data_IF_339882295904
#
_entry.id   IF_339882295904
#
_cell.length_a   1.000
_cell.length_b   1.000
_cell.length_c   1.000
_cell.angle_alpha   90.00
_cell.angle_beta   90.00
_cell.angle_gamma   90.00
#
_symmetry.space_group_name_H-M   'P 1'
#
loop_
_entity.id
_entity.type
_entity.pdbx_description
1 polymer ?
#
# COMPACT_ATOMS: atom_id res chain seq x y z
N UNK A 1 51.80 48.63 -27.91
CA UNK A 1 51.25 49.26 -26.64
C UNK A 1 49.66 49.01 -26.48
N UNK A 2 49.37 48.38 -25.55
CA UNK A 2 48.28 47.66 -24.50
C UNK A 2 47.77 48.61 -24.33
N UNK A 3 46.13 48.23 -24.35
CA UNK A 3 45.07 48.68 -23.09
C UNK A 3 44.04 48.01 -23.56
N UNK A 4 43.32 47.03 -22.58
CA UNK A 4 42.25 47.07 -22.47
C UNK A 4 40.91 46.88 -23.30
N UNK A 5 40.41 45.32 -23.71
CA UNK A 5 39.94 44.00 -22.69
C UNK A 5 39.49 44.28 -21.60
N UNK A 6 37.93 44.97 -21.05
CA UNK A 6 37.13 44.01 -20.08
C UNK A 6 35.67 44.77 -20.73
N UNK A 7 34.92 43.60 -21.53
CA UNK A 7 33.74 43.67 -21.94
C UNK A 7 33.19 42.11 -21.60
N UNK A 8 33.13 41.68 -20.27
CA UNK A 8 32.54 40.55 -19.93
C UNK A 8 31.49 40.67 -18.42
N UNK A 9 31.17 40.32 -18.49
CA UNK A 9 29.83 39.79 -17.34
C UNK A 9 29.63 41.02 -16.71
N UNK A 10 28.59 41.63 -16.99
CA UNK A 10 27.24 42.67 -16.14
C UNK A 10 25.69 42.18 -16.78
N UNK A 11 24.95 41.65 -15.91
CA UNK A 11 23.59 41.48 -16.95
C UNK A 11 22.93 40.48 -17.60
N UNK A 12 23.56 38.98 -16.88
CA UNK A 12 22.96 37.44 -16.99
C UNK A 12 22.55 36.97 -15.71
N UNK A 13 22.21 37.97 -14.41
CA UNK A 13 21.37 37.61 -13.34
C UNK A 13 20.23 38.27 -12.93
N UNK A 14 19.08 37.95 -14.06
CA UNK A 14 17.94 37.82 -13.51
C UNK A 14 17.50 36.58 -13.51
N UNK A 15 18.09 35.36 -11.69
CA UNK A 15 17.43 34.01 -12.06
C UNK A 15 16.14 34.24 -11.53
N UNK A 16 15.63 33.98 -12.79
CA UNK A 16 14.38 32.56 -12.19
C UNK A 16 14.17 32.16 -10.80
N UNK A 17 12.94 33.32 -10.05
CA UNK A 17 12.40 33.39 -8.95
C UNK A 17 11.35 34.03 -9.06
N UNK A 18 10.85 34.18 -10.06
CA UNK A 18 9.25 34.59 -10.12
C UNK A 18 8.76 32.91 -10.51
N UNK A 19 7.75 32.61 -10.19
CA UNK A 19 6.52 31.31 -10.88
C UNK A 19 7.59 29.83 -10.42
N UNK A 20 8.13 30.14 -8.78
CA UNK A 20 7.76 29.11 -8.61
C UNK A 20 6.14 28.98 -8.41
N UNK A 21 5.26 27.89 -8.95
CA UNK A 21 3.88 27.33 -8.37
C UNK A 21 3.39 27.85 -6.93
N UNK A 22 2.71 28.75 -5.80
CA UNK A 22 2.42 29.00 -5.12
C UNK A 22 2.19 27.61 -4.23
N UNK A 23 3.05 27.36 -2.93
CA UNK A 23 2.55 26.36 -2.35
C UNK A 23 0.87 26.44 -2.12
N UNK A 24 0.27 26.23 -3.08
CA UNK A 24 -1.74 25.89 -2.31
C UNK A 24 -1.49 25.36 -1.03
N UNK A 25 -1.49 26.49 -0.10
CA UNK A 25 -1.59 25.88 1.33
C UNK A 25 -2.55 25.11 1.57
N UNK A 26 -3.01 23.58 2.22
CA UNK A 26 -3.98 23.11 2.31
C UNK A 26 -4.48 24.06 2.99
N UNK A 27 -5.63 24.47 2.91
CA UNK A 27 -6.69 25.12 4.08
C UNK A 27 -6.15 24.54 5.18
N UNK A 28 -6.06 25.49 6.26
CA UNK A 28 -5.53 25.10 7.89
C UNK A 28 -6.53 24.21 8.45
N UNK A 29 -7.87 24.43 8.25
CA UNK A 29 -8.96 23.46 8.82
C UNK A 29 -9.18 22.25 7.97
N UNK A 30 -8.76 21.83 7.07
CA UNK A 30 -8.86 20.79 6.18
C UNK A 30 -7.86 19.66 6.18
N UNK A 31 -6.39 20.46 6.65
CA UNK A 31 -4.92 20.29 7.17
C UNK A 31 -5.31 19.47 8.58
N UNK A 32 -6.27 20.06 9.67
CA UNK A 32 -6.65 19.90 10.90
C UNK A 32 -7.32 18.53 11.15
N UNK A 33 -8.24 18.81 9.62
CA UNK A 33 -9.12 17.36 10.16
C UNK A 33 -8.79 16.30 9.34
N UNK A 34 -7.83 16.48 8.62
CA UNK A 34 -6.88 14.97 7.96
C UNK A 34 -5.75 14.55 8.95
N UNK A 35 -5.48 15.69 9.80
CA UNK A 35 -4.38 15.03 10.83
C UNK A 35 -5.44 14.63 11.93
N UNK A 36 -6.49 14.70 12.22
CA UNK A 36 -7.44 14.19 13.12
C UNK A 36 -7.92 12.88 12.97
N UNK A 37 -8.08 12.42 11.80
CA UNK A 37 -8.77 11.32 11.08
C UNK A 37 -7.31 10.82 9.59
N UNK A 38 -6.57 11.23 10.21
CA UNK A 38 -5.28 10.18 9.51
C UNK A 38 -5.43 8.97 9.60
N UNK A 39 -5.34 8.40 8.10
CA UNK A 39 -5.76 6.86 7.44
C UNK A 39 -4.09 6.83 7.04
N UNK A 40 -3.77 5.21 6.75
CA UNK A 40 -2.99 4.66 6.54
C UNK A 40 -3.49 4.26 4.95
N UNK A 41 -2.67 3.84 4.03
CA UNK A 41 -3.05 3.85 2.55
C UNK A 41 -3.73 2.39 2.49
N UNK A 42 -4.12 1.53 3.36
CA UNK A 42 -5.22 0.13 3.24
C UNK A 42 -6.51 0.83 4.12
N UNK A 43 -6.59 1.74 5.00
CA UNK A 43 -7.80 2.36 5.58
C UNK A 43 -8.57 3.39 4.83
N UNK A 44 -7.58 3.92 3.57
CA UNK A 44 -8.41 4.92 3.09
C UNK A 44 -8.46 4.32 1.90
N UNK A 45 -8.00 3.22 1.23
CA UNK A 45 -8.55 1.99 0.29
C UNK A 45 -9.90 1.18 0.69
N UNK A 46 -10.05 1.41 2.08
CA UNK A 46 -11.07 0.68 2.69
C UNK A 46 -12.16 1.90 2.47
N UNK A 47 -11.88 2.99 2.70
CA UNK A 47 -13.14 4.41 2.79
C UNK A 47 -13.03 4.77 1.64
N UNK A 48 -12.61 4.50 0.73
CA UNK A 48 -12.89 4.46 -0.23
C UNK A 48 -14.01 3.19 -1.11
N UNK A 49 -13.97 2.14 -0.90
CA UNK A 49 -14.78 0.85 -1.13
C UNK A 49 -15.86 1.34 -0.59
N UNK A 50 -15.58 1.92 1.11
CA UNK A 50 -16.62 2.15 1.56
C UNK A 50 -18.07 3.19 1.34
N UNK A 51 -16.85 4.30 0.62
CA UNK A 51 -17.73 5.57 0.00
C UNK A 51 -18.39 5.31 -0.76
N UNK A 52 -17.79 3.87 -1.90
CA UNK A 52 -18.51 3.68 -3.33
C UNK A 52 -19.71 2.80 -2.92
N UNK A 53 -19.59 1.88 -1.91
CA UNK A 53 -20.64 0.81 -1.62
C UNK A 53 -21.81 1.84 -1.03
N UNK A 54 -21.58 2.77 -0.53
CA UNK A 54 -22.62 3.75 0.43
C UNK A 54 -23.41 4.94 -1.06
N UNK A 55 -22.79 5.51 -1.82
CA UNK A 55 -22.72 5.75 -2.33
C UNK A 55 -23.92 4.67 -3.27
N UNK A 56 -23.31 3.90 -4.37
CA UNK A 56 -24.27 2.48 -4.66
C UNK A 56 -25.38 2.45 -4.27
N UNK A 57 -25.51 1.93 -2.90
CA UNK A 57 -26.56 1.37 -2.54
C UNK A 57 -27.56 2.41 -1.71
N UNK A 58 -27.49 3.55 -1.56
CA UNK A 58 -28.44 4.33 -0.78
C UNK A 58 -29.02 5.50 -1.40
N UNK A 59 -27.97 6.08 -3.10
CA UNK A 59 -28.19 6.53 -4.26
C UNK A 59 -28.87 6.13 -5.14
N UNK A 60 -28.48 4.94 -6.04
CA UNK A 60 -28.20 4.58 -6.88
C UNK A 60 -29.10 3.40 -6.89
N UNK A 61 -30.58 3.21 -7.68
CA UNK A 61 -31.32 2.76 -7.50
C UNK A 61 -31.38 1.33 -7.93
N UNK A 62 -30.65 0.62 -8.79
CA UNK A 62 -30.40 -0.31 -9.33
C UNK A 62 -28.98 -0.74 -10.24
N UNK A 63 -28.52 -1.74 -10.20
CA UNK A 63 -27.25 -2.12 -10.78
C UNK A 63 -28.20 -1.47 -12.12
N UNK A 64 -28.44 -1.48 -12.93
CA UNK A 64 -28.62 -1.48 -14.37
C UNK A 64 -29.36 0.38 -14.75
N UNK A 65 -28.57 1.09 -13.94
CA UNK A 65 -28.90 2.31 -13.55
C UNK A 65 -27.59 2.71 -14.05
N UNK A 66 -26.65 1.94 -14.75
CA UNK A 66 -25.38 2.99 -15.23
C UNK A 66 -25.63 3.57 -16.46
N UNK A 67 -24.87 4.71 -16.64
CA UNK A 67 -24.50 5.28 -17.59
C UNK A 67 -23.49 4.78 -18.34
N UNK A 68 -23.25 5.11 -19.92
CA UNK A 68 -22.34 4.22 -20.45
C UNK A 68 -21.44 5.93 -20.59
N UNK A 69 -19.95 5.44 -20.22
CA UNK A 69 -19.07 6.72 -20.37
C UNK A 69 -18.33 6.93 -21.47
N UNK A 70 -18.59 5.76 -22.79
CA UNK A 70 -18.00 5.79 -23.55
C UNK A 70 -16.36 5.84 -24.25
N UNK A 71 -15.78 5.65 -22.92
CA UNK A 71 -14.27 5.34 -22.53
C UNK A 71 -14.35 3.98 -23.18
N UNK A 72 -13.17 3.56 -23.26
CA UNK A 72 -12.47 2.32 -23.53
C UNK A 72 -12.46 1.48 -22.31
N UNK A 73 -12.50 0.25 -22.10
CA UNK A 73 -12.20 -0.52 -21.37
C UNK A 73 -11.20 -1.34 -21.55
N UNK A 74 -10.01 -1.68 -20.69
CA UNK A 74 -9.15 -2.67 -20.97
C UNK A 74 -9.02 -3.88 -21.67
N UNK A 75 -10.43 -4.29 -21.10
CA UNK A 75 -11.20 -5.59 -21.22
C UNK A 75 -12.16 -6.12 -21.99
N UNK A 76 -11.99 -4.60 -22.75
CA UNK A 76 -13.09 -4.65 -24.35
C UNK A 76 -14.39 -3.77 -24.07
N UNK A 77 -15.36 -3.18 -24.68
CA UNK A 77 -15.97 -2.25 -25.01
C UNK A 77 -16.01 -1.07 -23.68
N UNK A 78 -17.16 -0.10 -23.47
CA UNK A 78 -17.16 0.74 -22.73
C UNK A 78 -17.26 0.55 -21.36
N UNK A 79 -16.20 1.64 -20.58
CA UNK A 79 -16.45 1.43 -19.05
C UNK A 79 -18.02 2.19 -18.77
N UNK A 80 -18.60 1.38 -17.77
CA UNK A 80 -19.57 2.03 -17.27
C UNK A 80 -19.83 2.45 -15.92
N UNK A 81 -20.59 3.96 -15.61
CA UNK A 81 -20.30 4.50 -14.37
C UNK A 81 -21.38 5.00 -13.63
N UNK A 82 -22.09 5.27 -12.56
CA UNK A 82 -22.89 5.43 -12.09
C UNK A 82 -22.93 7.34 -10.75
N UNK A 83 -23.89 8.00 -11.22
CA UNK A 83 -24.22 9.00 -10.98
C UNK A 83 -24.76 8.69 -9.47
N UNK A 84 -24.64 9.55 -8.37
CA UNK A 84 -24.73 9.34 -7.22
C UNK A 84 -25.91 9.89 -7.10
N UNK A 85 -25.91 11.70 -7.35
CA UNK A 85 -26.73 12.33 -7.24
C UNK A 85 -26.55 13.70 -8.76
N UNK A 86 -27.61 14.25 -8.85
CA UNK A 86 -27.33 14.98 -10.23
C UNK A 86 -27.33 16.24 -9.71
N UNK A 87 -26.20 17.16 -10.16
CA UNK A 87 -25.26 18.14 -9.83
C UNK A 87 -26.52 19.29 -9.71
N UNK A 88 -27.32 19.48 -10.64
CA UNK A 88 -28.45 20.50 -10.95
C UNK A 88 -29.08 20.68 -9.72
N UNK A 89 -29.25 19.43 -9.12
CA UNK A 89 -30.73 19.45 -8.03
C UNK A 89 -29.78 19.61 -6.52
N UNK A 90 -28.50 18.92 -6.49
CA UNK A 90 -27.51 18.88 -5.29
C UNK A 90 -26.37 19.23 -5.54
N UNK A 91 -26.65 20.72 -5.80
CA UNK A 91 -25.18 21.37 -6.27
C UNK A 91 -24.23 21.20 -5.02
N UNK A 92 -24.39 21.57 -3.50
CA UNK A 92 -23.74 21.71 -2.57
C UNK A 92 -23.01 19.89 -2.28
N UNK A 93 -23.65 18.98 -3.12
CA UNK A 93 -23.47 17.74 -2.38
C UNK A 93 -23.53 17.14 -1.06
N UNK A 94 -25.14 17.43 -0.99
CA UNK A 94 -25.46 17.11 0.57
C UNK A 94 -26.04 15.78 0.26
N UNK A 95 -25.63 15.33 1.24
CA UNK A 95 -25.69 13.76 1.56
C UNK A 95 -24.92 12.77 0.61
N UNK A 96 -24.73 13.08 0.01
CA UNK A 96 -22.70 12.88 -1.00
C UNK A 96 -22.05 11.98 -0.80
N UNK A 97 -21.54 10.99 -0.98
CA UNK A 97 -20.11 9.86 -0.47
C UNK A 97 -19.34 10.36 -1.69
N UNK A 98 -19.22 10.68 -2.71
CA UNK A 98 -18.54 10.92 -3.84
C UNK A 98 -18.73 12.65 -3.77
N UNK A 99 -17.43 12.59 -3.85
CA UNK A 99 -17.29 14.42 -4.18
C UNK A 99 -17.76 15.23 -5.50
N UNK A 100 -18.40 16.50 -5.13
CA UNK A 100 -18.84 17.10 -6.09
C UNK A 100 -17.51 17.62 -7.37
N UNK A 101 -16.16 17.73 -7.09
CA UNK A 101 -15.17 17.85 -7.69
C UNK A 101 -15.37 16.36 -9.19
N UNK A 102 -15.98 15.41 -8.50
CA UNK A 102 -15.60 14.25 -9.58
C UNK A 102 -17.24 14.45 -9.94
N UNK A 103 -18.30 15.21 -10.29
CA UNK A 103 -19.56 15.33 -11.11
C UNK A 103 -20.05 14.19 -9.97
N UNK A 104 -20.00 13.32 -8.79
CA UNK A 104 -20.85 13.03 -8.53
C UNK A 104 -20.56 11.35 -9.24
N UNK A 105 -19.75 10.95 -9.59
CA UNK A 105 -19.38 9.84 -10.34
C UNK A 105 -18.85 8.86 -9.59
N UNK A 106 -19.21 7.70 -9.40
CA UNK A 106 -19.07 7.15 -8.60
C UNK A 106 -17.64 5.91 -8.61
N UNK A 107 -17.50 5.17 -10.20
CA UNK A 107 -16.45 4.85 -10.35
C UNK A 107 -15.12 5.68 -10.44
N UNK A 108 -15.72 6.54 -11.15
CA UNK A 108 -14.22 7.53 -11.66
C UNK A 108 -13.93 8.30 -10.36
N UNK A 109 -14.58 8.32 -9.15
CA UNK A 109 -14.12 9.40 -8.46
C UNK A 109 -13.22 8.44 -7.75
N UNK A 110 -13.50 6.67 -7.49
CA UNK A 110 -12.90 5.33 -7.07
C UNK A 110 -11.20 5.86 -7.40
N UNK A 111 -11.35 5.26 -8.97
CA UNK A 111 -10.40 5.16 -9.53
C UNK A 111 -9.40 6.42 -9.71
N UNK A 112 -9.71 7.81 -9.47
CA UNK A 112 -8.74 9.07 -9.76
C UNK A 112 -8.17 9.28 -8.12
N UNK A 113 -8.67 8.65 -7.71
CA UNK A 113 -8.00 8.62 -5.60
C UNK A 113 -7.42 7.39 -6.00
N UNK A 114 -7.41 6.26 -6.00
CA UNK A 114 -6.97 4.83 -5.54
C UNK A 114 -5.82 4.84 -6.41
N UNK A 115 -5.65 5.04 -7.90
CA UNK A 115 -4.81 4.83 -8.65
C UNK A 115 -4.03 5.89 -9.90
N UNK A 116 -2.92 5.93 -10.12
CA UNK A 116 -2.35 6.17 -10.88
C UNK A 116 -2.41 6.11 -12.43
N UNK A 117 -2.88 7.37 -13.41
CA UNK A 117 -3.37 6.87 -14.46
C UNK A 117 -3.12 6.11 -14.89
N UNK A 118 -3.82 4.99 -16.23
CA UNK A 118 -3.50 4.08 -16.96
C UNK A 118 -4.55 3.17 -17.37
N UNK A 119 -4.39 2.14 -17.85
CA UNK A 119 -5.85 1.02 -18.77
C UNK A 119 -6.71 0.96 -17.25
N UNK A 120 -7.52 1.23 -17.52
CA UNK A 120 -8.95 0.81 -16.28
C UNK A 120 -9.78 -0.62 -16.47
N UNK A 121 -9.93 -1.64 -16.04
CA UNK A 121 -10.40 -2.57 -16.37
C UNK A 121 -12.01 -2.29 -15.37
N UNK A 122 -13.05 -3.31 -16.48
CA UNK A 122 -13.89 -3.00 -15.73
C UNK A 122 -15.07 -4.83 -15.44
N UNK A 123 -15.56 -4.95 -14.43
CA UNK A 123 -16.11 -6.01 -14.06
C UNK A 123 -17.91 -5.49 -13.55
N UNK A 124 -18.18 -6.83 -13.00
CA UNK A 124 -19.25 -7.21 -11.88
C UNK A 124 -19.00 -7.47 -10.46
N UNK A 125 -19.21 -6.00 -9.39
CA UNK A 125 -18.93 -6.67 -8.18
C UNK A 125 -19.86 -7.20 -7.20
N UNK A 126 -19.84 -8.05 -6.05
CA UNK A 126 -20.87 -8.94 -5.52
C UNK A 126 -22.30 -8.35 -5.82
N UNK A 127 -22.71 -7.24 -5.65
CA UNK A 127 -23.80 -6.58 -5.70
C UNK A 127 -24.15 -6.05 -6.86
N UNK A 128 -23.86 -6.81 -8.33
CA UNK A 128 -23.99 -6.88 -9.63
C UNK A 128 -23.49 -5.15 -10.29
N UNK A 129 -23.03 -4.62 -9.50
CA UNK A 129 -22.38 -3.02 -9.99
C UNK A 129 -21.02 -3.34 -10.99
N UNK A 130 -21.45 -2.53 -11.65
CA UNK A 130 -20.29 -2.39 -12.57
C UNK A 130 -18.90 -1.58 -11.75
N UNK A 131 -17.86 -2.09 -11.48
CA UNK A 131 -16.59 -1.98 -10.59
C UNK A 131 -15.21 -1.63 -11.40
N UNK A 132 -14.75 -0.49 -11.30
CA UNK A 132 -13.52 -0.79 -12.49
C UNK A 132 -12.37 -1.16 -11.23
N UNK A 133 -11.40 -1.09 -11.75
CA UNK A 133 -10.03 -1.56 -11.03
C UNK A 133 -8.57 -1.01 -12.40
N UNK A 134 -7.17 -0.63 -11.31
CA UNK A 134 -6.51 -0.75 -12.63
C UNK A 134 -5.28 -1.84 -12.32
N UNK A 135 -4.42 -2.48 -12.51
CA UNK A 135 -3.19 -3.10 -11.73
C UNK A 135 -2.77 -2.81 -10.69
N UNK A 136 -2.43 -3.71 -9.90
CA UNK A 136 -1.94 -3.22 -8.29
C UNK A 136 -0.81 -2.64 -8.51
N UNK A 137 -0.11 -2.28 -9.47
CA UNK A 137 1.51 -1.66 -10.04
C UNK A 137 0.64 0.15 -10.07
N UNK A 138 -0.68 0.17 -10.31
CA UNK A 138 -0.72 1.28 -10.58
C UNK A 138 -1.39 1.78 -9.50
N UNK A 139 -1.50 1.47 -8.64
CA UNK A 139 -2.46 1.81 -6.89
C UNK A 139 -0.74 3.06 -6.49
N UNK A 140 -1.92 3.99 -6.03
CA UNK A 140 -0.86 5.06 -5.32
C UNK A 140 -0.37 4.23 -4.20
N UNK A 141 0.66 4.93 -3.33
CA UNK A 141 1.60 4.71 -2.37
C UNK A 141 0.76 5.42 -1.25
N UNK A 142 0.08 6.75 -1.66
CA UNK A 142 -0.44 7.26 -0.50
C UNK A 142 -2.21 7.76 -1.52
N UNK A 143 -2.79 7.10 -1.27
CA UNK A 143 -4.19 7.26 -1.91
C UNK A 143 -5.03 8.54 -1.37
N UNK A 144 -5.79 8.96 -2.13
CA UNK A 144 -7.08 9.89 -1.55
C UNK A 144 -8.19 9.32 -0.76
N UNK A 145 -8.28 9.58 0.59
CA UNK A 145 -9.83 9.73 0.71
C UNK A 145 -10.79 10.51 1.21
N UNK A 146 -11.97 11.13 1.25
CA UNK A 146 -12.84 12.01 1.53
C UNK A 146 -12.84 12.08 3.08
N UNK A 147 -12.89 13.10 3.44
CA UNK A 147 -13.27 13.38 4.74
C UNK A 147 -14.49 14.69 4.57
N UNK A 148 -15.24 14.18 6.17
CA UNK A 148 -16.94 14.27 5.89
C UNK A 148 -17.14 15.90 7.08
N UNK A 149 -18.08 16.32 7.07
CA UNK A 149 -19.05 17.54 7.95
C UNK A 149 -19.99 17.40 7.47
N UNK A 150 -20.73 17.84 8.70
CA UNK A 150 -22.47 18.48 8.99
C UNK A 150 -22.84 19.08 8.16
N UNK A 151 -22.11 19.76 7.17
CA UNK A 151 -22.00 21.41 6.77
C UNK A 151 -20.81 21.77 5.42
N UNK A 152 -21.90 22.23 4.29
CA UNK A 152 -20.73 22.53 3.17
C UNK A 152 -19.75 23.06 3.72
N UNK A 153 -20.27 24.10 4.11
CA UNK A 153 -18.84 24.83 4.28
C UNK A 153 -17.59 24.98 5.24
N UNK A 154 -16.67 24.37 4.53
CA UNK A 154 -15.38 24.19 6.10
C UNK A 154 -15.41 25.13 6.61
N UNK A 155 -15.60 25.84 6.46
CA UNK A 155 -14.80 27.30 7.37
C UNK A 155 -16.31 27.75 8.80
N UNK A 156 -17.44 27.01 8.11
CA UNK A 156 -18.43 27.34 8.70
C UNK A 156 -18.22 27.32 10.24
N UNK A 157 -18.73 27.53 11.62
CA UNK A 157 -18.33 27.13 13.18
C UNK A 157 -19.79 26.41 13.55
N UNK A 158 -20.15 26.28 12.61
CA UNK A 158 -21.48 24.94 12.90
C UNK A 158 -20.76 23.77 12.39
N UNK A 159 -19.84 23.84 11.18
CA UNK A 159 -19.42 22.81 10.63
C UNK A 159 -18.43 21.77 11.46
N UNK A 160 -19.00 20.11 12.28
CA UNK A 160 -18.34 19.15 12.72
C UNK A 160 -17.89 18.32 11.88
N UNK A 161 -17.06 17.74 12.42
CA UNK A 161 -16.06 16.88 11.34
C UNK A 161 -17.00 15.25 11.59
N UNK A 162 -17.41 14.97 10.66
CA UNK A 162 -18.00 13.20 10.59
C UNK A 162 -17.29 12.35 10.56
N UNK A 163 -17.36 11.17 11.07
CA UNK A 163 -16.44 9.79 10.65
C UNK A 163 -17.64 8.85 10.79
N UNK A 164 -16.82 7.97 9.30
CA UNK A 164 -17.19 6.86 9.26
C UNK A 164 -17.66 5.67 10.50
N UNK A 165 -18.32 4.78 10.94
CA UNK A 165 -18.36 4.01 11.85
C UNK A 165 -16.58 2.91 11.86
N UNK A 166 -15.67 2.90 12.58
CA UNK A 166 -14.41 2.57 12.34
C UNK A 166 -14.44 0.66 11.66
N UNK A 167 -15.30 0.29 11.58
CA UNK A 167 -15.44 -0.95 11.03
C UNK A 167 -16.28 -0.67 9.78
N UNK A 168 -16.61 0.22 9.23
CA UNK A 168 -17.00 0.59 8.00
C UNK A 168 -18.32 -0.14 7.44
N UNK A 169 -18.77 -0.66 8.38
CA UNK A 169 -20.22 -2.20 8.36
C UNK A 169 -21.48 -1.33 7.95
N UNK A 170 -21.78 -0.24 8.58
CA UNK A 170 -22.75 0.92 7.64
C UNK A 170 -22.47 1.65 6.92
N UNK A 171 -23.50 2.72 6.64
CA UNK A 171 -23.03 3.87 6.10
C UNK A 171 -23.37 5.45 6.52
N UNK A 172 -24.04 5.04 7.69
CA UNK A 172 -24.01 5.88 8.82
C UNK A 172 -22.78 6.78 9.20
N UNK A 173 -22.66 7.93 9.71
CA UNK A 173 -21.72 9.07 10.25
C UNK A 173 -21.95 9.24 11.70
N UNK A 174 -20.43 9.31 12.41
CA UNK A 174 -20.94 9.46 13.77
C UNK A 174 -19.66 10.74 14.32
N UNK A 175 -20.29 11.51 15.43
CA UNK A 175 -19.57 12.74 15.64
C UNK A 175 -17.91 12.56 16.64
N UNK A 176 -17.43 11.34 16.71
CA UNK A 176 -16.27 10.74 17.07
C UNK A 176 -15.55 9.92 16.21
N UNK A 177 -14.43 9.78 16.48
CA UNK A 177 -13.62 8.48 15.69
C UNK A 177 -13.75 7.04 16.06
N UNK A 178 -14.15 7.37 17.24
CA UNK A 178 -14.75 5.20 17.43
C UNK A 178 -15.91 5.09 16.77
N UNK A 179 -17.17 5.84 16.76
CA UNK A 179 -17.60 5.03 16.52
C UNK A 179 -19.26 5.28 17.59
N UNK A 180 -19.32 6.01 18.35
CA UNK A 180 -19.95 5.44 19.67
C UNK A 180 -20.96 6.66 19.56
N UNK A 181 -20.67 7.47 19.03
CA UNK A 181 -22.36 8.88 18.83
C UNK A 181 -22.45 9.02 17.61
N UNK A 182 -24.00 8.24 17.17
CA UNK A 182 -24.47 8.69 15.91
C UNK A 182 -24.63 9.97 15.36
N UNK A 183 -24.62 10.63 13.97
CA UNK A 183 -24.93 11.75 13.77
C UNK A 183 -26.31 11.87 13.31
N UNK A 184 -26.54 11.15 13.84
CA UNK A 184 -28.57 10.40 13.66
C UNK A 184 -29.33 12.49 13.06
N UNK A 185 -30.10 12.30 12.02
CA UNK A 185 -30.64 13.27 11.35
C UNK A 185 -30.05 14.37 10.86
N UNK A 186 -28.51 14.47 11.29
CA UNK A 186 -27.34 15.24 10.26
C UNK A 186 -27.61 15.05 8.82
N UNK A 187 -27.49 16.03 8.22
CA UNK A 187 -27.14 16.14 7.01
C UNK A 187 -25.30 15.79 6.83
N UNK A 188 -24.79 15.37 5.79
CA UNK A 188 -23.38 15.22 5.35
C UNK A 188 -22.97 16.23 4.50
N UNK A 189 -21.11 16.12 4.40
CA UNK A 189 -20.81 16.67 2.74
C UNK A 189 -19.34 16.29 3.21
N UNK A 190 -19.21 15.82 1.79
CA UNK A 190 -17.66 15.41 1.22
C UNK A 190 -17.11 16.96 1.32
N UNK A 191 -15.95 17.43 2.40
CA UNK A 191 -15.56 18.87 2.64
C UNK A 191 -13.94 18.73 2.02
N UNK A 192 -13.67 17.55 1.77
CA UNK A 192 -12.20 17.84 1.33
C UNK A 192 -11.36 16.15 0.62
N UNK A 193 -10.57 16.26 0.46
CA UNK A 193 -9.72 14.88 0.40
C UNK A 193 -8.50 15.02 1.41
N UNK A 194 -8.42 14.18 1.88
CA UNK A 194 -7.37 13.74 2.61
C UNK A 194 -5.99 12.79 2.06
N UNK A 195 -5.07 13.24 1.61
CA UNK A 195 -3.96 12.24 1.31
C UNK A 195 -3.49 11.11 2.53
N UNK A 196 -3.35 10.04 1.99
CA UNK A 196 -3.00 9.19 3.11
C UNK A 196 -1.94 9.37 3.63
N UNK A 197 -1.58 9.01 4.88
CA UNK A 197 -0.78 9.37 5.61
C UNK A 197 0.27 8.32 5.24
N UNK A 198 1.35 8.14 4.65
CA UNK A 198 2.71 7.10 4.74
C UNK A 198 2.02 6.03 5.60
N UNK A 199 1.17 4.75 5.71
CA UNK A 199 1.41 3.98 6.30
C UNK A 199 2.62 4.33 7.09
N UNK A 200 2.52 4.01 8.60
CA UNK A 200 3.85 3.93 9.56
C UNK A 200 4.72 3.15 8.73
N UNK A 201 5.75 3.62 7.92
CA UNK A 201 6.29 2.87 6.90
C UNK A 201 7.01 1.89 7.49
N UNK A 202 6.55 -0.02 7.95
CA UNK A 202 7.22 -0.72 8.40
C UNK A 202 8.65 -0.28 8.19
N UNK A 203 9.12 -0.21 6.51
CA UNK A 203 9.99 0.03 6.18
C UNK A 203 11.44 1.45 6.57
N UNK A 204 10.54 2.43 6.94
CA UNK A 204 10.58 3.54 7.13
C UNK A 204 11.31 3.29 8.89
N UNK A 205 10.05 2.41 9.68
CA UNK A 205 10.70 2.46 11.10
C UNK A 205 11.60 1.36 11.50
N UNK A 206 11.54 0.25 10.71
CA UNK A 206 12.59 -0.73 11.41
C UNK A 206 13.95 -0.59 9.44
N UNK A 207 14.32 0.70 9.18
CA UNK A 207 15.10 0.57 8.07
C UNK A 207 16.30 0.14 8.38
N UNK A 208 16.91 -0.74 7.60
CA UNK A 208 18.33 -1.34 7.77
C UNK A 208 19.41 -1.02 6.90
N UNK A 209 20.49 -0.97 7.22
CA UNK A 209 21.27 -0.75 6.43
C UNK A 209 21.45 -1.99 5.58
N UNK A 210 22.27 -1.81 4.76
CA UNK A 210 22.62 -2.69 3.58
C UNK A 210 22.82 -4.09 4.22
N UNK A 211 24.22 -4.05 5.33
CA UNK A 211 24.96 -5.02 6.04
C UNK A 211 23.68 -5.65 6.83
N UNK A 212 23.05 -4.64 7.76
CA UNK A 212 21.45 -5.30 8.94
C UNK A 212 20.40 -6.20 7.84
N UNK A 213 20.16 -5.94 6.86
CA UNK A 213 19.76 -6.32 5.83
C UNK A 213 19.65 -7.85 5.32
N UNK A 214 21.11 -7.92 4.89
CA UNK A 214 21.71 -9.18 4.34
C UNK A 214 22.11 -10.03 5.62
N UNK A 215 22.25 -9.53 6.80
CA UNK A 215 21.96 -10.40 8.44
C UNK A 215 20.92 -10.79 8.34
N UNK A 216 19.73 -10.09 8.57
CA UNK A 216 18.41 -10.53 8.30
C UNK A 216 18.03 -11.27 7.55
N UNK A 217 18.02 -11.64 6.32
CA UNK A 217 17.66 -12.11 5.12
C UNK A 217 18.38 -13.79 6.09
N UNK A 218 19.46 -13.50 5.82
CA UNK A 218 20.41 -14.86 6.36
C UNK A 218 19.71 -15.35 7.43
N UNK A 219 19.08 -14.86 8.47
CA UNK A 219 18.16 -15.08 9.98
C UNK A 219 17.26 -15.52 9.69
N UNK A 220 16.25 -15.17 8.46
CA UNK A 220 15.16 -15.37 8.45
C UNK A 220 15.75 -16.64 7.36
N UNK A 221 15.96 -16.50 6.69
CA UNK A 221 16.44 -18.41 5.90
C UNK A 221 16.78 -19.49 7.32
N UNK A 222 17.86 -19.01 7.87
CA UNK A 222 18.82 -20.30 8.97
C UNK A 222 17.09 -20.31 10.15
N UNK A 223 16.09 -19.46 10.32
CA UNK A 223 15.20 -19.54 11.07
C UNK A 223 13.80 -20.35 10.42
N UNK A 224 13.42 -20.05 9.19
CA UNK A 224 12.83 -21.12 8.37
C UNK A 224 13.35 -22.92 8.39
N UNK A 225 14.41 -22.56 8.31
CA UNK A 225 15.47 -23.74 8.03
C UNK A 225 15.14 -24.98 9.51
N UNK A 226 15.91 -24.04 10.37
CA UNK A 226 15.53 -24.73 11.67
C UNK A 226 14.45 -25.25 12.27
N UNK A 227 13.27 -24.09 12.18
CA UNK A 227 12.43 -24.06 12.91
C UNK A 227 11.07 -25.12 11.98
N UNK A 228 11.12 -24.77 10.58
CA UNK A 228 9.89 -25.27 9.75
C UNK A 228 9.94 -26.62 9.33
N UNK A 229 11.24 -26.77 8.61
CA UNK A 229 11.30 -27.55 7.06
C UNK A 229 11.96 -28.94 7.64
N UNK A 230 12.79 -29.02 9.02
CA UNK A 230 13.17 -30.38 9.49
C UNK A 230 14.97 -30.53 8.97
N UNK A 231 15.24 -31.77 8.72
CA UNK A 231 16.45 -31.89 8.36
C UNK A 231 16.77 -31.74 7.21
N UNK A 232 17.97 -31.16 6.74
CA UNK A 232 18.70 -31.35 5.30
C UNK A 232 18.14 -31.89 4.32
N UNK A 233 17.81 -33.12 4.61
CA UNK A 233 17.43 -34.00 3.68
C UNK A 233 15.75 -33.62 3.04
N UNK A 234 14.64 -32.90 3.67
CA UNK A 234 13.53 -32.60 3.92
C UNK A 234 13.28 -31.78 2.69
N UNK A 235 14.17 -31.98 1.24
CA UNK A 235 14.17 -30.88 0.33
C UNK A 235 12.97 -31.66 -0.99
N UNK A 236 12.68 -30.54 -1.73
CA UNK A 236 11.83 -30.47 -2.81
C UNK A 236 12.78 -30.25 -4.10
N UNK A 237 12.52 -31.09 -5.22
CA UNK A 237 13.07 -30.57 -6.40
C UNK A 237 11.93 -29.70 -7.07
N UNK A 238 12.43 -28.19 -7.44
CA UNK A 238 11.78 -27.11 -8.28
C UNK A 238 11.47 -27.27 -9.61
N UNK A 239 12.19 -28.02 -9.80
CA UNK A 239 12.30 -28.23 -11.36
C UNK A 239 12.97 -27.21 -12.39
N UNK A 240 13.11 -25.97 -11.46
CA UNK A 240 14.07 -25.00 -12.36
C UNK A 240 15.35 -25.36 -12.22
N UNK A 241 15.80 -25.34 -13.74
CA UNK A 241 17.59 -25.85 -13.59
C UNK A 241 18.45 -24.71 -12.95
N UNK A 242 19.21 -25.49 -12.58
CA UNK A 242 20.79 -25.07 -12.13
C UNK A 242 21.67 -23.82 -13.21
N UNK A 243 22.39 -23.23 -13.08
CA UNK A 243 23.38 -22.71 -13.81
C UNK A 243 24.48 -23.73 -14.85
N UNK A 244 24.37 -24.61 -14.36
CA UNK A 244 25.63 -25.40 -15.00
C UNK A 244 24.48 -26.43 -15.83
N UNK A 245 23.50 -26.41 -15.67
CA UNK A 245 22.45 -27.11 -16.50
C UNK A 245 22.53 -28.63 -15.84
N UNK A 246 23.58 -29.18 -14.96
CA UNK A 246 23.70 -30.57 -14.86
C UNK A 246 22.82 -31.29 -13.45
N UNK A 247 21.65 -30.26 -13.34
CA UNK A 247 20.85 -30.88 -12.29
C UNK A 247 19.76 -29.52 -11.91
N UNK A 248 18.63 -29.63 -11.14
CA UNK A 248 17.83 -28.87 -10.86
C UNK A 248 18.13 -28.60 -9.30
N UNK A 249 17.22 -26.96 -9.09
CA UNK A 249 17.48 -26.46 -7.69
C UNK A 249 16.51 -27.28 -6.78
N UNK A 250 17.18 -27.08 -4.99
CA UNK A 250 16.64 -28.22 -4.23
C UNK A 250 15.95 -27.10 -3.06
N UNK A 251 14.96 -26.39 -3.16
CA UNK A 251 14.62 -25.92 -1.90
C UNK A 251 13.72 -26.33 -0.80
N UNK A 252 12.89 -25.84 0.49
CA UNK A 252 12.68 -25.89 1.60
C UNK A 252 11.60 -25.42 1.60
N UNK A 253 10.47 -25.93 1.99
CA UNK A 253 8.83 -25.75 2.05
C UNK A 253 8.50 -25.57 3.48
N UNK A 254 8.26 -23.79 3.95
CA UNK A 254 7.67 -23.66 5.38
C UNK A 254 5.90 -23.82 5.30
N UNK A 255 5.45 -24.44 4.16
CA UNK A 255 4.05 -24.94 4.10
C UNK A 255 3.65 -25.68 5.05
N UNK A 256 4.33 -26.75 5.79
CA UNK A 256 3.98 -27.14 6.88
C UNK A 256 3.98 -26.95 8.58
N UNK A 257 4.81 -25.77 8.44
CA UNK A 257 5.02 -25.56 9.51
C UNK A 257 3.08 -23.69 9.73
N UNK A 258 2.95 -23.75 11.18
CA UNK A 258 1.76 -22.89 10.96
C UNK A 258 1.85 -21.62 10.42
N UNK A 259 0.47 -20.77 9.69
CA UNK A 259 0.82 -20.20 8.85
C UNK A 259 1.19 -18.44 9.73
N UNK A 260 1.38 -18.66 10.77
CA UNK A 260 1.65 -17.54 11.88
C UNK A 260 2.84 -17.46 11.84
N UNK A 261 3.65 -18.10 11.91
CA UNK A 261 4.98 -18.67 12.18
C UNK A 261 6.00 -18.78 10.96
N UNK A 262 5.76 -18.68 10.09
CA UNK A 262 6.79 -18.69 8.66
C UNK A 262 7.78 -17.35 8.22
N UNK A 263 8.98 -17.76 8.38
CA UNK A 263 10.01 -16.25 7.56
C UNK A 263 9.99 -16.01 5.92
N UNK A 264 9.73 -17.08 5.37
CA UNK A 264 9.93 -16.54 3.87
C UNK A 264 8.64 -16.29 3.19
N UNK A 265 7.47 -15.70 3.84
CA UNK A 265 6.23 -15.31 3.65
C UNK A 265 5.35 -15.37 2.39
N UNK A 266 4.01 -15.09 2.06
CA UNK A 266 3.50 -15.57 1.42
C UNK A 266 3.52 -15.25 -0.29
N UNK A 267 4.54 -14.48 -0.69
CA UNK A 267 4.91 -13.85 -1.75
C UNK A 267 5.79 -15.22 -2.62
N UNK A 268 6.50 -15.68 -2.00
CA UNK A 268 7.37 -16.95 -2.35
C UNK A 268 6.58 -18.11 -2.05
N UNK A 269 5.48 -18.22 -1.80
CA UNK A 269 4.79 -19.44 -1.52
C UNK A 269 5.52 -20.34 -0.68
N UNK A 270 6.13 -19.85 0.33
CA UNK A 270 6.86 -19.96 1.32
C UNK A 270 8.13 -20.56 1.08
N UNK A 271 8.23 -20.87 0.53
CA UNK A 271 9.99 -21.22 -0.29
C UNK A 271 11.35 -20.78 0.00
N UNK A 272 11.96 -21.41 0.88
CA UNK A 272 12.98 -20.66 1.63
C UNK A 272 14.24 -20.14 0.71
N UNK A 273 14.56 -20.42 -0.15
CA UNK A 273 15.90 -20.82 -0.96
C UNK A 273 15.31 -19.32 -1.86
N UNK A 274 14.13 -19.85 -2.24
CA UNK A 274 13.45 -18.80 -3.31
C UNK A 274 13.31 -17.31 -2.52
N UNK A 275 12.99 -17.32 -1.68
CA UNK A 275 12.74 -15.99 -0.56
C UNK A 275 14.23 -15.27 -1.04
N UNK A 276 15.24 -16.00 -0.08
CA UNK A 276 16.32 -15.70 0.41
C UNK A 276 17.24 -15.42 -0.89
N UNK A 277 17.43 -15.95 -1.85
CA UNK A 277 17.30 -15.52 -3.43
C UNK A 277 16.75 -14.06 -3.90
N UNK A 278 15.25 -13.86 -3.82
CA UNK A 278 14.93 -12.87 -4.47
C UNK A 278 14.69 -11.25 -3.77
N UNK A 279 15.37 -11.51 -2.65
CA UNK A 279 15.25 -10.48 -1.40
C UNK A 279 17.31 -10.24 -1.90
N UNK A 280 18.08 -10.84 -2.23
CA UNK A 280 20.00 -10.35 -1.99
C UNK A 280 19.92 -10.27 -3.79
N UNK A 281 19.38 -10.47 -4.70
CA UNK A 281 19.49 -10.67 -6.28
C UNK A 281 18.39 -10.16 -6.67
N UNK A 282 19.07 -9.58 -7.94
CA UNK A 282 17.86 -9.07 -9.01
C UNK A 282 17.21 -10.07 -10.11
N UNK A 283 15.89 -10.35 -10.40
CA UNK A 283 15.64 -11.18 -11.30
C UNK A 283 16.71 -11.98 -12.40
N UNK A 284 16.55 -12.71 -12.85
CA UNK A 284 17.57 -13.43 -13.68
C UNK A 284 17.05 -14.47 -14.14
N UNK A 285 17.99 -15.31 -14.86
CA UNK A 285 17.89 -16.62 -15.14
C UNK A 285 19.10 -18.18 -14.98
N UNK A 286 19.93 -17.35 -14.13
CA UNK A 286 21.09 -17.96 -13.43
C UNK A 286 21.10 -18.00 -12.10
N UNK A 287 20.55 -18.93 -11.19
CA UNK A 287 20.85 -19.78 -9.83
C UNK A 287 21.75 -20.82 -9.65
N UNK A 288 22.64 -20.65 -9.05
CA UNK A 288 23.24 -21.69 -8.84
C UNK A 288 23.27 -22.53 -7.08
N UNK A 289 23.22 -23.53 -7.06
CA UNK A 289 23.35 -24.17 -5.55
C UNK A 289 24.26 -24.71 -4.78
N UNK A 290 24.84 -24.51 -3.69
CA UNK A 290 25.70 -25.15 -2.98
C UNK A 290 24.94 -25.52 -1.56
N UNK A 291 26.02 -25.83 -0.18
CA UNK A 291 25.32 -26.51 0.47
C UNK A 291 26.13 -25.34 1.74
N UNK A 292 25.04 -24.87 2.59
CA UNK A 292 26.03 -24.35 3.45
C UNK A 292 26.15 -24.89 5.01
N UNK A 293 27.27 -24.60 5.26
CA UNK A 293 27.50 -25.19 6.81
C UNK A 293 26.99 -26.21 7.68
N UNK A 294 25.57 -26.35 7.38
CA UNK A 294 24.34 -27.34 8.50
C UNK A 294 24.14 -28.21 7.26
N UNK A 295 24.90 -28.00 6.01
CA UNK A 295 24.39 -29.28 5.14
C UNK A 295 23.27 -28.83 4.47
N UNK A 296 22.27 -28.01 4.81
CA UNK A 296 21.08 -27.78 3.58
C UNK A 296 22.11 -26.81 2.34
N UNK A 297 20.92 -26.97 1.11
CA UNK A 297 21.04 -26.48 -0.42
C UNK A 297 20.57 -24.83 0.18
N UNK A 298 21.87 -23.77 -0.41
CA UNK A 298 21.83 -22.74 -0.33
C UNK A 298 22.11 -22.57 -1.60
N UNK A 299 20.97 -21.55 -2.49
CA UNK A 299 21.05 -20.97 -3.88
C UNK A 299 21.70 -19.53 -3.82
N UNK A 300 22.24 -19.43 -4.54
CA UNK A 300 23.06 -18.28 -5.03
C UNK A 300 22.59 -18.01 -6.38
N UNK A 301 23.12 -16.64 -6.82
CA UNK A 301 22.92 -16.24 -8.62
C UNK A 301 24.47 -15.16 -7.86
N UNK A 302 24.88 -15.17 -9.79
CA UNK A 302 26.16 -14.45 -9.79
C UNK A 302 26.01 -12.78 -9.40
N UNK A 303 27.19 -12.26 -8.36
CA UNK A 303 27.62 -11.38 -7.65
C UNK A 303 27.06 -9.99 -8.22
N UNK A 304 27.67 -9.86 -9.90
CA UNK A 304 26.57 -9.01 -10.57
C UNK A 304 25.00 -8.93 -10.38
N UNK A 305 24.38 -9.58 -10.01
CA UNK A 305 23.35 -9.42 -10.28
C UNK A 305 22.93 -9.00 -8.67
N UNK A 306 23.68 -8.97 -7.47
CA UNK A 306 23.40 -8.51 -5.91
C UNK A 306 22.84 -7.15 -6.22
N UNK A 307 21.65 -7.02 -5.49
CA UNK A 307 21.40 -5.87 -5.37
C UNK A 307 22.21 -4.91 -4.66
N UNK A 308 21.85 -3.54 -5.22
CA UNK A 308 22.67 -2.64 -4.32
C UNK A 308 22.00 -2.67 -2.61
N UNK A 309 20.78 -2.46 -3.03
CA UNK A 309 19.50 -2.35 -1.36
C UNK A 309 18.79 -3.77 -1.71
N UNK A 310 19.33 -4.59 -1.09
CA UNK A 310 18.39 -5.52 -0.63
C UNK A 310 17.06 -5.74 0.17
N UNK A 311 16.34 -6.43 0.02
CA UNK A 311 14.77 -6.71 0.30
C UNK A 311 15.01 -7.59 1.25
N UNK A 312 14.54 -6.93 2.46
CA UNK A 312 14.34 -7.78 3.57
C UNK A 312 13.10 -7.78 4.33
N UNK A 313 12.84 -8.95 5.27
CA UNK A 313 11.65 -9.14 5.31
C UNK A 313 11.11 -8.51 6.76
N UNK A 314 9.61 -7.63 6.88
CA UNK A 314 9.64 -7.24 7.71
C UNK A 314 8.26 -7.96 8.46
N UNK A 315 8.31 -7.98 10.19
CA UNK A 315 7.29 -9.04 10.98
C UNK A 315 6.11 -7.72 11.90
N UNK A 316 5.47 -8.81 11.83
CA UNK A 316 4.08 -8.05 12.63
C UNK A 316 3.23 -9.13 13.20
N UNK A 317 2.07 -8.89 14.31
CA UNK A 317 1.60 -9.60 15.46
C UNK A 317 0.15 -9.68 14.09
N UNK A 318 0.18 -9.19 13.24
CA UNK A 318 -0.77 -9.09 11.78
C UNK A 318 -0.72 -9.30 10.68
N UNK A 319 -1.92 -10.41 10.23
CA UNK A 319 -0.97 -10.11 8.42
C UNK A 319 -1.43 -9.19 7.85
N UNK A 320 -2.02 -8.11 7.66
CA UNK A 320 -2.31 -6.73 7.80
C UNK A 320 -1.04 -5.69 7.97
N UNK A 321 0.00 -5.79 7.19
CA UNK A 321 0.90 -4.52 7.59
C UNK A 321 0.83 -3.51 8.26
N UNK A 322 -0.13 -3.03 8.27
CA UNK A 322 -1.38 -2.01 8.79
C UNK A 322 -1.99 -1.86 10.25
N UNK A 323 -2.20 -3.47 10.56
CA UNK A 323 -2.46 -3.64 11.79
C UNK A 323 -1.58 -4.70 12.73
N UNK A 324 -1.64 -4.84 14.02
CA UNK A 324 -1.03 -5.15 15.05
C UNK A 324 0.63 -4.59 15.28
N UNK A 325 1.26 -5.03 16.07
CA UNK A 325 2.42 -4.46 16.45
C UNK A 325 3.29 -4.76 15.40
N UNK A 326 4.95 -3.97 15.50
CA UNK A 326 5.76 -4.32 14.44
C UNK A 326 6.86 -5.22 15.24
N UNK A 327 7.26 -6.05 14.65
CA UNK A 327 8.61 -7.19 15.77
C UNK A 327 9.76 -7.17 14.61
N UNK A 328 10.69 -7.00 15.51
CA UNK A 328 12.14 -7.29 14.98
C UNK A 328 12.66 -8.68 15.73
N UNK A 329 13.74 -9.28 15.13
CA UNK A 329 14.48 -9.81 15.35
C UNK A 329 15.40 -9.09 16.82
N UNK A 330 15.74 -10.90 17.97
CA UNK A 330 16.31 -10.43 18.87
C UNK A 330 17.79 -10.11 18.58
N UNK A 331 18.80 -9.74 19.63
CA UNK A 331 20.40 -9.89 19.35
C UNK A 331 20.96 -11.25 19.22
N UNK A 332 20.54 -11.77 19.25
CA UNK A 332 21.04 -13.26 19.54
C UNK A 332 20.66 -14.12 18.31
N UNK A 333 20.75 -15.37 18.25
CA UNK A 333 20.49 -16.80 17.68
C UNK A 333 19.75 -17.16 17.66
N UNK A 334 18.77 -17.05 18.24
CA UNK A 334 17.48 -17.26 18.50
C UNK A 334 16.30 -17.05 17.46
N UNK A 335 15.29 -18.00 17.15
CA UNK A 335 14.38 -17.73 15.80
C UNK A 335 13.10 -16.79 16.43
N UNK A 336 13.19 -15.74 18.02
CA UNK A 336 12.37 -15.26 18.19
C UNK A 336 12.30 -13.81 17.34
N UNK A 337 11.21 -13.31 17.72
CA UNK A 337 10.69 -11.78 17.07
C UNK A 337 9.79 -11.34 17.84
N UNK A 338 10.81 -10.50 18.35
CA UNK A 338 10.28 -9.33 19.88
C UNK A 338 9.44 -7.63 19.35
N UNK A 339 8.27 -7.74 20.37
CA UNK A 339 8.22 -6.34 20.11
C UNK A 339 8.95 -5.63 20.71
N UNK A 340 8.67 -4.08 20.65
CA UNK A 340 9.32 -2.89 21.40
C UNK A 340 9.20 -2.79 22.30
N UNK A 341 8.32 -3.76 23.04
CA UNK A 341 8.81 -3.71 24.84
C UNK A 341 10.09 -4.66 24.91
N UNK A 342 10.32 -5.20 24.32
CA UNK A 342 11.14 -6.93 24.11
C UNK A 342 10.35 -7.80 24.15
N UNK A 343 9.14 -8.19 24.56
CA UNK A 343 8.58 -9.16 24.86
C UNK A 343 8.40 -10.19 23.36
N UNK A 344 8.57 -11.35 23.45
CA UNK A 344 9.10 -12.08 22.47
C UNK A 344 7.19 -12.71 22.15
N UNK A 345 7.30 -12.58 20.71
CA UNK A 345 6.18 -13.21 20.04
C UNK A 345 5.89 -14.42 19.97
N UNK A 346 4.78 -15.13 20.17
CA UNK A 346 4.49 -16.81 20.11
C UNK A 346 3.95 -17.00 18.82
N UNK A 347 3.38 -15.99 18.12
CA UNK A 347 3.04 -16.19 16.49
C UNK A 347 3.70 -14.71 15.67
N UNK A 348 3.46 -14.68 14.60
CA UNK A 348 3.46 -13.73 13.45
C UNK A 348 3.46 -13.50 11.83
N UNK A 349 3.63 -12.63 11.17
CA UNK A 349 3.65 -12.94 10.04
C UNK A 349 4.20 -12.03 9.21
N UNK A 350 5.18 -12.83 7.92
CA UNK A 350 6.25 -12.01 7.11
C UNK A 350 5.15 -10.33 6.20
N UNK A 351 4.76 -9.24 7.02
CA UNK A 351 4.24 -8.43 6.11
C UNK A 351 4.56 -7.94 4.90
N UNK A 352 5.91 -7.65 4.66
CA UNK A 352 6.15 -7.45 3.51
C UNK A 352 7.58 -7.58 3.46
N UNK A 353 8.62 -7.23 2.01
CA UNK A 353 9.51 -7.28 2.02
C UNK A 353 9.99 -5.64 2.00
N UNK A 354 11.21 -5.02 2.53
CA UNK A 354 11.30 -3.53 2.43
C UNK A 354 13.03 -3.54 1.75
N UNK A 355 13.20 -2.75 1.49
CA UNK A 355 14.76 -2.50 0.60
C UNK A 355 15.15 -1.49 1.18
N UNK A 356 16.59 -2.04 1.72
CA UNK A 356 17.69 -1.42 2.83
C UNK A 356 17.74 -0.04 2.13
N UNK A 357 17.91 1.39 3.37
CA UNK A 357 19.06 1.96 2.99
C UNK A 357 20.52 1.98 2.69
N UNK A 358 21.18 3.02 2.13
CA UNK A 358 22.57 2.67 1.11
C UNK A 358 23.66 2.54 2.63
#
# INVERSE_FOLDING_TARGET
MTLLTNARALFAAFCVTAWLPQQADAQPILQQRCSADSRNPSQAEARLHWARRCALTTHVIAPGAYYDTYAPAANGGTLKDYTETDSSSNWSGMNAYTSQGDNFEVNASLISKLYMSGPTYQGLDANGYYEWWRPAARRKSRPLYPVFGNHYDLYSPSNQQLYPHPQLLNCSFYHDPNGTVLAAGSSFYVNGLCEAAPSSDRCTIDRLSVREAKERIDWARQCGLRQNVGPPSAWFDTGLPALDQSTTLKDYSETAAPDNRRYSGPSMNYEVNAAYVSSLYKSGTSAYQGSDAQGYYKWGRDPGLMRQRPLYPIFGTSPDINSGALLTPGLGSDCNLYSSTGTASSFFYVNKYCESIY
#
